data_IF_828699888154
#
_entry.id   IF_828699888154
#
_cell.length_a   1.000
_cell.length_b   1.000
_cell.length_c   1.000
_cell.angle_alpha   90.00
_cell.angle_beta   90.00
_cell.angle_gamma   90.00
#
_symmetry.space_group_name_H-M   'P 1'
#
loop_
_entity.id
_entity.type
_entity.pdbx_description
1 polymer ?
#
# COMPACT_ATOMS: atom_id res chain seq x y z
N UNK A 1 -1.56 -17.39 5.74
CA UNK A 1 -2.07 -16.45 4.56
C UNK A 1 -1.29 -16.58 4.09
N UNK A 2 -1.29 -17.25 2.84
CA UNK A 2 0.08 -17.17 1.90
C UNK A 2 0.48 -16.02 1.43
N UNK A 3 1.81 -15.49 1.48
CA UNK A 3 1.91 -14.16 0.36
C UNK A 3 1.46 -13.80 -0.46
N UNK A 4 0.57 -12.92 -1.78
CA UNK A 4 0.23 -13.38 -2.65
C UNK A 4 -0.06 -11.25 -3.59
N UNK A 5 0.86 -11.39 -4.37
CA UNK A 5 1.39 -9.82 -4.90
C UNK A 5 0.09 -9.37 -5.09
N UNK A 6 -0.97 -9.67 -5.73
CA UNK A 6 -2.31 -9.24 -6.06
C UNK A 6 -3.54 -9.39 -5.19
N UNK A 7 -3.36 -10.09 -4.22
CA UNK A 7 -4.78 -10.04 -3.09
C UNK A 7 -4.52 -9.33 -1.54
N UNK A 8 -3.42 -9.14 -1.08
CA UNK A 8 -2.99 -8.44 -0.11
C UNK A 8 -2.58 -6.98 -0.55
N UNK A 9 -3.68 -6.05 0.54
CA UNK A 9 -4.01 -4.86 0.19
C UNK A 9 -2.99 -3.95 1.63
N UNK A 10 -2.22 -2.67 1.23
CA UNK A 10 -1.58 -2.15 1.79
C UNK A 10 -2.04 -1.25 1.38
N UNK A 11 -1.92 0.02 2.90
CA UNK A 11 -1.69 1.05 3.11
C UNK A 11 -0.67 2.19 2.17
N UNK A 12 -1.53 2.94 1.10
CA UNK A 12 -0.38 3.97 0.32
C UNK A 12 0.61 4.64 1.26
N UNK A 13 0.38 5.08 2.31
CA UNK A 13 1.52 6.29 3.55
C UNK A 13 2.16 5.45 4.04
N UNK A 14 1.92 4.29 4.48
CA UNK A 14 2.23 3.51 5.47
C UNK A 14 3.18 1.77 5.48
N UNK A 15 2.40 1.66 4.66
CA UNK A 15 2.67 -0.16 4.22
C UNK A 15 1.88 -1.01 4.53
N UNK A 16 1.37 -0.92 5.79
CA UNK A 16 0.43 -1.66 6.63
C UNK A 16 -0.62 -2.51 5.92
N UNK A 17 -1.13 -3.27 6.50
CA UNK A 17 -1.92 -4.22 6.04
C UNK A 17 -3.11 -4.23 7.05
N UNK A 18 -2.96 -3.51 8.28
CA UNK A 18 -3.91 -3.23 9.13
C UNK A 18 -4.70 -2.37 8.70
N UNK A 19 -5.49 -2.79 7.34
CA UNK A 19 -7.24 -1.54 6.84
C UNK A 19 -7.97 -2.32 6.74
N UNK A 20 -9.04 -1.27 6.24
CA UNK A 20 -10.35 -1.69 6.20
C UNK A 20 -10.93 -1.41 5.22
N UNK A 21 -12.35 -1.49 4.72
CA UNK A 21 -13.13 -1.47 3.57
C UNK A 21 -14.35 -0.91 4.37
N UNK A 22 -15.18 0.17 4.71
CA UNK A 22 -15.84 0.65 5.03
C UNK A 22 -17.29 0.69 4.02
N UNK A 23 -18.69 0.81 4.21
CA UNK A 23 -19.89 0.82 3.89
C UNK A 23 -20.49 1.57 4.69
N UNK A 24 -21.67 2.47 3.81
CA UNK A 24 -21.88 3.80 4.29
C UNK A 24 -23.14 3.23 4.71
N UNK A 25 -23.81 3.31 6.01
CA UNK A 25 -25.30 3.05 6.27
C UNK A 25 -26.22 4.28 7.10
N UNK A 26 -27.29 4.67 6.90
CA UNK A 26 -28.30 5.16 7.12
C UNK A 26 -28.38 4.83 8.37
N UNK A 27 -28.08 5.82 9.98
CA UNK A 27 -28.40 5.41 11.13
C UNK A 27 -29.84 5.33 11.66
N UNK A 28 -30.59 6.21 10.64
CA UNK A 28 -32.21 6.13 11.17
C UNK A 28 -32.82 4.86 10.64
N UNK A 29 -32.37 4.59 9.02
CA UNK A 29 -33.30 3.51 8.40
C UNK A 29 -32.59 2.48 7.95
N UNK A 30 -31.21 2.04 8.77
CA UNK A 30 -30.48 1.05 8.71
C UNK A 30 -30.12 0.64 7.11
N UNK A 31 -30.59 1.75 6.17
CA UNK A 31 -30.40 0.87 4.73
C UNK A 31 -28.66 1.39 4.54
N UNK A 32 -27.83 0.64 3.56
CA UNK A 32 -26.76 0.14 2.89
C UNK A 32 -26.75 1.05 2.03
N UNK A 33 -25.94 2.23 2.02
CA UNK A 33 -25.96 3.06 0.50
C UNK A 33 -24.85 2.92 -0.11
N UNK A 34 -24.92 1.91 -1.06
CA UNK A 34 -24.38 1.71 -2.08
C UNK A 34 -23.61 0.03 -1.75
N UNK A 35 -22.53 -0.30 -3.04
CA UNK A 35 -21.52 -1.33 -2.93
C UNK A 35 -20.87 -0.48 -2.02
N UNK A 36 -19.49 -1.70 -1.43
CA UNK A 36 -17.96 -1.36 -1.22
C UNK A 36 -17.83 -0.96 -2.48
N UNK A 37 -16.97 0.48 -2.70
CA UNK A 37 -15.98 1.01 -3.61
C UNK A 37 -14.92 0.02 -4.30
N UNK A 38 -14.18 0.07 -5.11
CA UNK A 38 -12.49 -0.56 -5.44
C UNK A 38 -12.10 -0.28 -4.65
N UNK A 39 -10.85 -1.27 -3.85
CA UNK A 39 -10.03 -0.77 -3.42
C UNK A 39 -8.58 0.57 -3.46
N UNK A 40 -9.21 0.88 -5.40
CA UNK A 40 -8.57 2.00 -5.64
C UNK A 40 -9.28 3.29 -5.48
N UNK A 41 -10.74 3.25 -4.39
CA UNK A 41 -11.13 4.84 -4.22
C UNK A 41 -10.83 4.91 -2.46
N UNK A 42 -10.54 6.30 -2.48
CA UNK A 42 -10.00 6.81 -1.12
C UNK A 42 -11.21 6.54 -0.44
N UNK A 43 -12.34 6.76 -0.22
CA UNK A 43 -13.35 7.17 0.26
C UNK A 43 -13.67 5.86 1.43
N UNK A 44 -13.77 4.78 0.66
CA UNK A 44 -14.51 3.64 1.38
C UNK A 44 -12.86 3.07 2.13
N UNK A 45 -11.61 3.45 2.17
CA UNK A 45 -10.59 2.48 2.41
C UNK A 45 -10.00 3.01 3.80
N UNK A 46 -9.71 2.87 4.80
CA UNK A 46 -8.94 3.08 6.28
C UNK A 46 -8.37 2.45 6.57
N UNK A 47 -7.13 3.35 6.73
CA UNK A 47 -5.64 2.56 7.48
C UNK A 47 -6.13 2.75 8.82
N UNK A 48 -5.61 1.78 9.65
CA UNK A 48 -6.32 1.60 11.35
C UNK A 48 -4.53 2.41 12.15
N UNK A 49 -3.70 2.32 11.07
CA UNK A 49 -2.40 2.50 11.53
C UNK A 49 -1.98 4.23 11.61
N UNK A 50 -2.23 4.59 10.33
CA UNK A 50 -2.92 5.96 9.97
C UNK A 50 -3.54 6.84 10.49
N UNK A 51 -4.57 6.65 10.80
CA UNK A 51 -5.95 6.60 11.64
C UNK A 51 -6.93 7.86 10.55
N UNK A 52 -6.80 7.28 9.23
CA UNK A 52 -7.32 8.10 8.40
C UNK A 52 -7.87 7.01 6.80
N UNK A 53 -8.42 8.23 5.56
CA UNK A 53 -8.94 7.42 4.61
C UNK A 53 -8.05 7.68 3.47
N UNK A 54 -7.44 6.44 2.83
CA UNK A 54 -5.76 6.06 1.97
C UNK A 54 -6.40 5.43 0.90
N UNK A 55 -5.88 5.34 -0.41
CA UNK A 55 -5.49 4.32 -1.29
C UNK A 55 -4.92 3.04 -0.29
N UNK A 56 -5.86 2.18 -1.09
CA UNK A 56 -4.84 0.66 -0.97
C UNK A 56 -4.12 0.22 -2.03
N UNK A 57 -3.01 -0.49 -2.09
CA UNK A 57 -2.65 -0.82 -3.22
C UNK A 57 -2.09 -2.45 -2.77
N UNK A 58 -2.02 -3.49 -4.18
CA UNK A 58 -1.68 -4.65 -3.97
C UNK A 58 0.40 -4.51 -4.09
N UNK A 59 0.88 -5.61 -3.68
CA UNK A 59 2.44 -5.02 -3.47
C UNK A 59 2.80 -5.59 -5.23
N UNK A 60 2.01 -5.28 -6.17
CA UNK A 60 2.85 -5.16 -7.49
C UNK A 60 2.58 -3.71 -7.70
N UNK A 61 1.10 -3.17 -7.24
CA UNK A 61 0.70 -1.42 -7.40
C UNK A 61 2.21 -0.98 -6.84
N UNK A 62 2.17 -1.21 -5.80
CA UNK A 62 3.37 -0.54 -4.44
C UNK A 62 4.18 -0.41 -5.54
N UNK A 63 5.05 -1.67 -6.15
CA UNK A 63 6.33 -1.52 -6.81
C UNK A 63 6.08 -0.57 -7.88
N UNK A 64 5.26 -0.83 -8.65
CA UNK A 64 5.19 0.18 -9.93
C UNK A 64 5.14 1.52 -9.62
N UNK A 65 4.55 2.24 -8.22
CA UNK A 65 4.49 3.37 -7.81
C UNK A 65 5.75 3.78 -7.65
N UNK A 66 6.86 2.56 -6.71
CA UNK A 66 8.52 2.90 -6.59
C UNK A 66 9.00 3.14 -7.51
N UNK A 67 8.97 2.38 -9.11
CA UNK A 67 9.48 2.39 -9.84
C UNK A 67 10.56 3.60 -10.58
N UNK A 68 8.77 4.94 -10.04
CA UNK A 68 8.98 6.40 -11.14
C UNK A 68 9.23 7.07 -9.45
N UNK A 69 10.13 6.54 -8.50
CA UNK A 69 10.05 7.38 -7.56
C UNK A 69 11.83 7.84 -7.62
N UNK A 70 12.05 9.28 -7.03
CA UNK A 70 12.78 9.88 -7.03
C UNK A 70 14.04 9.09 -5.81
N UNK A 71 15.40 8.92 -6.78
CA UNK A 71 16.36 8.81 -6.24
C UNK A 71 17.77 9.48 -6.39
N UNK A 72 18.47 9.48 -5.47
CA UNK A 72 19.79 10.08 -5.67
C UNK A 72 21.07 9.57 -6.09
N UNK A 73 21.83 10.02 -5.81
CA UNK A 73 23.45 9.72 -6.73
C UNK A 73 23.91 8.80 -5.44
N UNK A 74 23.33 8.75 -4.11
CA UNK A 74 23.85 8.03 -3.35
C UNK A 74 22.73 6.63 -2.77
N UNK A 75 21.73 6.38 -4.00
CA UNK A 75 20.73 5.28 -3.63
C UNK A 75 20.07 5.76 -2.81
N UNK A 76 19.48 6.55 -2.24
CA UNK A 76 18.76 7.49 -0.97
C UNK A 76 17.54 7.66 -1.90
N UNK A 77 16.04 7.82 -1.37
CA UNK A 77 15.12 8.27 -2.13
C UNK A 77 15.21 9.75 -1.52
N UNK A 78 14.35 10.92 -2.81
CA UNK A 78 14.12 11.60 -2.08
C UNK A 78 13.04 12.42 -1.38
N UNK A 79 11.91 12.23 -1.87
CA UNK A 79 10.64 11.67 -0.96
C UNK A 79 10.15 10.45 -0.08
N UNK A 80 9.34 11.00 0.97
CA UNK A 80 8.54 10.14 1.29
C UNK A 80 7.56 8.80 0.59
N UNK A 81 8.38 7.72 0.90
CA UNK A 81 7.56 6.37 0.67
C UNK A 81 7.10 5.52 1.77
N UNK A 82 5.85 5.02 1.64
CA UNK A 82 5.13 4.97 2.56
C UNK A 82 5.98 5.29 3.85
N UNK A 83 6.01 4.14 5.04
CA UNK A 83 6.95 5.22 6.60
C UNK A 83 8.44 5.33 6.18
N UNK A 84 9.09 5.24 4.84
CA UNK A 84 10.30 5.66 4.78
C UNK A 84 10.50 7.20 4.52
N UNK A 85 11.15 7.89 5.25
CA UNK A 85 11.43 9.21 5.01
C UNK A 85 12.21 9.24 4.17
N UNK A 86 12.00 9.96 2.77
CA UNK A 86 13.39 11.28 2.08
C UNK A 86 14.60 10.95 2.97
N UNK A 87 15.52 10.59 2.40
CA UNK A 87 16.90 9.84 2.92
C UNK A 87 17.03 8.23 3.43
N UNK A 88 15.96 7.37 3.25
CA UNK A 88 16.11 6.48 3.12
C UNK A 88 16.64 5.79 2.38
N UNK A 89 17.89 4.59 2.09
CA UNK A 89 18.56 3.98 1.14
C UNK A 89 17.15 3.18 0.57
N UNK A 90 17.34 2.97 -0.58
CA UNK A 90 16.21 2.64 -1.88
C UNK A 90 16.42 0.89 -1.56
N UNK A 91 17.36 0.39 -0.96
CA UNK A 91 17.80 -0.92 -0.61
C UNK A 91 17.04 -1.54 0.49
N UNK A 92 16.71 -0.64 1.13
CA UNK A 92 16.07 -0.68 2.45
C UNK A 92 15.04 -1.21 2.24
N UNK A 93 14.08 0.08 1.27
CA UNK A 93 13.04 -0.43 0.93
C UNK A 93 12.58 -1.74 0.10
N UNK A 94 13.64 -1.61 -0.83
CA UNK A 94 13.60 -3.10 -1.67
C UNK A 94 13.60 -4.41 -0.78
N UNK A 95 14.30 -4.75 0.32
CA UNK A 95 14.33 -5.30 0.91
C UNK A 95 12.51 -5.59 1.95
N UNK A 96 12.03 -4.52 2.26
CA UNK A 96 10.89 -4.28 2.86
C UNK A 96 10.04 -5.08 1.62
N UNK A 97 9.83 -4.91 0.32
CA UNK A 97 9.33 -5.55 -0.59
C UNK A 97 9.84 -6.67 -0.24
N UNK A 98 10.98 -7.40 -0.36
CA UNK A 98 11.56 -8.66 -0.76
C UNK A 98 10.66 -9.71 0.44
N UNK A 99 10.65 -9.23 2.02
CA UNK A 99 10.13 -9.73 2.56
C UNK A 99 8.78 -10.10 2.63
N UNK A 100 8.21 -9.35 1.54
CA UNK A 100 6.56 -9.18 1.31
C UNK A 100 5.88 -10.01 -0.12
N UNK A 101 7.10 -10.68 -0.53
CA UNK A 101 7.44 -11.67 -1.96
C UNK A 101 7.00 -12.88 -1.49
N UNK A 102 6.47 -13.65 -2.33
CA UNK A 102 6.38 -15.33 -2.23
C UNK A 102 7.64 -15.94 -2.19
N UNK A 103 8.58 -15.83 -3.47
CA UNK A 103 9.61 -16.07 -3.77
C UNK A 103 10.96 -15.36 -3.79
N UNK A 104 10.78 -14.01 -3.61
CA UNK A 104 11.47 -12.84 -3.52
C UNK A 104 11.97 -11.80 -4.31
N UNK A 105 12.01 -10.38 -4.31
CA UNK A 105 11.77 -9.33 -4.81
C UNK A 105 12.45 -9.27 -6.51
N UNK A 106 13.39 -10.26 -6.66
CA UNK A 106 13.56 -10.65 -8.26
C UNK A 106 12.80 -11.47 -9.15
N UNK A 107 12.26 -12.35 -8.17
CA UNK A 107 12.12 -13.47 -9.42
C UNK A 107 10.21 -13.02 -8.86
N UNK A 108 9.33 -12.21 -8.10
CA UNK A 108 7.88 -11.59 -8.47
C UNK A 108 7.95 -10.32 -8.86
N UNK A 109 8.67 -9.32 -8.57
CA UNK A 109 8.15 -7.46 -9.31
C UNK A 109 9.44 -7.16 -10.32
N UNK A 110 10.70 -7.70 -10.53
CA UNK A 110 11.96 -7.32 -11.27
C UNK A 110 11.58 -7.92 -12.28
N UNK A 111 10.87 -7.76 -13.46
CA UNK A 111 10.12 -8.22 -14.82
C UNK A 111 10.07 -6.92 -16.02
#
# INVERSE_FOLDING_TARGET
MGKDLDKTRYCTNCGSTNVRAQMWVNPNTHEVYNHCTGFDEEYDNYCDCCKEFVELYTLRQLWKAFENYPVNNDDEIEADFLSFPAGTSKFDVWHWFDERCPNNLHDDLMY
#
